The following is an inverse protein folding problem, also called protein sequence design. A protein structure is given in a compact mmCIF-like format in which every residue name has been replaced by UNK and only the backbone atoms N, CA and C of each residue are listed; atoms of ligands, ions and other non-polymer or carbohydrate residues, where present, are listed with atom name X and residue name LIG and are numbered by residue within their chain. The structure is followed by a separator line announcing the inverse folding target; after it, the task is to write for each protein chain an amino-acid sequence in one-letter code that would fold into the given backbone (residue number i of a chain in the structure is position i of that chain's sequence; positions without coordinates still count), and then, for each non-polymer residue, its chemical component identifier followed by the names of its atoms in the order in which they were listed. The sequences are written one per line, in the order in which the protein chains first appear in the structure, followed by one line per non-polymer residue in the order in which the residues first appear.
data_IF_321837325733
#
_entry.id   IF_321837325733
#
_cell.length_a   1.000
_cell.length_b   1.000
_cell.length_c   1.000
_cell.angle_alpha   90.00
_cell.angle_beta   90.00
_cell.angle_gamma   90.00
#
_symmetry.space_group_name_H-M   'P 1'
#
loop_
_entity.id
_entity.type
_entity.pdbx_description
1 polymer ?
#
# COMPACT_ATOMS: atom_id res chain seq x y z
N UNK A 1 -21.08 5.86 -25.20
CA UNK A 1 -19.58 6.55 -24.59
C UNK A 1 -20.23 6.19 -23.07
N UNK A 2 -19.61 5.47 -22.51
CA UNK A 2 -19.59 5.22 -20.97
C UNK A 2 -18.64 6.46 -20.16
N UNK A 3 -19.12 7.31 -19.63
CA UNK A 3 -19.27 8.29 -18.73
C UNK A 3 -19.03 7.74 -17.40
N UNK A 4 -17.51 7.39 -17.13
CA UNK A 4 -17.02 6.87 -16.03
C UNK A 4 -17.89 8.10 -14.75
N UNK A 5 -18.21 8.01 -13.75
CA UNK A 5 -18.83 8.83 -13.21
C UNK A 5 -17.73 8.92 -12.43
N UNK A 6 -16.91 9.33 -11.94
CA UNK A 6 -15.65 9.94 -10.89
C UNK A 6 -16.43 10.79 -9.97
N UNK A 7 -16.47 9.99 -9.25
CA UNK A 7 -17.25 10.16 -7.44
C UNK A 7 -16.03 10.82 -6.82
N UNK A 8 -16.05 12.30 -7.21
CA UNK A 8 -14.88 13.06 -6.03
C UNK A 8 -15.43 13.15 -5.14
N UNK A 9 -14.75 12.45 -3.65
CA UNK A 9 -15.11 12.79 -2.31
C UNK A 9 -14.27 14.13 -2.23
N UNK A 10 -15.13 14.87 -1.62
CA UNK A 10 -14.37 16.28 -0.90
C UNK A 10 -14.27 15.79 0.85
N UNK A 11 -13.18 15.99 1.33
CA UNK A 11 -12.43 15.73 2.78
C UNK A 11 -11.77 17.12 3.25
N UNK A 12 -12.25 17.35 4.32
CA UNK A 12 -11.67 18.61 4.59
C UNK A 12 -10.91 17.92 6.58
N UNK A 13 -9.86 18.65 6.77
CA UNK A 13 -8.53 18.32 7.51
C UNK A 13 -8.45 19.07 8.45
N UNK A 14 -7.72 18.81 9.47
CA UNK A 14 -7.35 19.63 10.40
C UNK A 14 -6.06 19.25 10.57
N UNK A 15 -5.06 20.10 10.77
CA UNK A 15 -3.37 19.16 10.46
C UNK A 15 -2.53 20.60 11.73
N UNK A 16 -2.17 20.15 12.18
CA UNK A 16 -1.06 20.93 13.42
C UNK A 16 0.16 22.10 12.01
N UNK A 17 0.05 23.18 12.13
CA UNK A 17 0.76 24.45 11.59
C UNK A 17 1.82 23.92 11.07
N UNK A 18 3.48 23.49 12.10
CA UNK A 18 3.75 23.01 11.37
C UNK A 18 4.09 22.08 10.24
N UNK A 19 3.09 21.17 9.97
CA UNK A 19 2.79 20.09 8.83
C UNK A 19 2.36 20.59 8.12
N UNK A 20 1.58 21.94 8.04
CA UNK A 20 0.90 22.73 6.99
C UNK A 20 1.65 23.76 6.06
N UNK A 21 2.33 24.25 7.03
CA UNK A 21 3.70 24.72 6.63
C UNK A 21 4.95 23.78 5.68
N UNK A 22 5.17 23.07 6.29
CA UNK A 22 6.04 21.87 5.31
C UNK A 22 5.44 21.28 4.32
N UNK A 23 3.95 21.34 4.06
CA UNK A 23 3.60 20.78 2.64
C UNK A 23 3.37 22.17 2.07
N UNK A 24 3.33 23.71 2.40
CA UNK A 24 3.34 24.45 1.78
C UNK A 24 4.61 24.46 1.28
N UNK A 25 5.78 24.44 1.96
CA UNK A 25 7.10 24.41 1.06
C UNK A 25 7.51 23.79 0.13
N UNK A 26 6.92 22.04 0.04
CA UNK A 26 6.93 21.23 -0.62
C UNK A 26 5.97 21.21 -2.07
N UNK A 27 4.80 21.64 -1.90
CA UNK A 27 3.94 22.29 -2.83
C UNK A 27 4.60 23.28 -3.82
N UNK A 28 5.35 24.55 -3.11
CA UNK A 28 5.87 25.50 -4.08
C UNK A 28 7.05 25.03 -4.80
N UNK A 29 8.27 23.92 -4.21
CA UNK A 29 9.32 23.03 -5.03
C UNK A 29 8.81 22.57 -5.76
N UNK A 30 8.18 21.34 -5.65
CA UNK A 30 7.09 20.79 -7.13
C UNK A 30 6.19 21.38 -7.60
N UNK A 31 5.76 22.54 -7.71
CA UNK A 31 4.92 23.17 -8.52
C UNK A 31 4.13 22.33 -8.39
N UNK A 32 3.17 21.42 -7.37
CA UNK A 32 1.66 21.19 -7.36
C UNK A 32 1.08 22.08 -6.62
N UNK A 33 -0.51 22.05 -6.42
CA UNK A 33 -1.23 22.43 -6.21
C UNK A 33 -1.33 21.12 -4.39
N UNK A 34 -1.70 21.75 -3.04
CA UNK A 34 -1.68 21.67 -1.81
C UNK A 34 -2.80 20.14 -2.09
N UNK A 35 -3.78 20.49 -2.57
CA UNK A 35 -4.64 19.13 -3.40
C UNK A 35 -4.15 17.94 -3.95
N UNK A 36 -2.95 18.10 -4.62
CA UNK A 36 -2.06 17.76 -5.47
C UNK A 36 -1.15 16.51 -4.68
N UNK A 37 -0.76 17.55 -3.42
CA UNK A 37 0.28 16.79 -2.73
C UNK A 37 0.08 15.71 -1.73
N UNK A 38 -1.55 16.28 -1.34
CA UNK A 38 -1.68 15.30 -0.20
C UNK A 38 -2.14 13.73 -1.03
N UNK A 39 -3.28 14.15 -2.13
CA UNK A 39 -3.36 12.89 -2.58
C UNK A 39 -2.28 12.11 -3.16
N UNK A 40 -1.48 12.84 -3.56
CA UNK A 40 -0.51 11.70 -3.93
C UNK A 40 0.20 11.18 -2.43
N UNK A 41 0.47 11.79 -1.34
CA UNK A 41 0.78 11.49 -0.13
C UNK A 41 0.07 9.97 0.45
N UNK A 42 -1.50 10.00 0.65
CA UNK A 42 -2.33 9.28 0.78
C UNK A 42 -2.28 7.83 0.07
N UNK A 43 -2.41 8.35 -1.40
CA UNK A 43 -1.90 6.85 -2.36
C UNK A 43 -1.19 6.60 -2.13
N UNK A 44 0.66 7.00 -1.71
CA UNK A 44 1.86 5.90 -0.88
C UNK A 44 1.39 5.85 0.13
N UNK A 45 1.02 6.59 1.10
CA UNK A 45 0.49 5.63 2.68
C UNK A 45 -0.15 4.83 2.32
N UNK A 46 -1.47 4.35 1.34
CA UNK A 46 -2.35 3.61 1.10
C UNK A 46 -1.57 2.17 0.17
N UNK A 47 -0.64 2.53 -0.37
CA UNK A 47 -0.20 1.42 -1.23
C UNK A 47 1.22 0.77 -0.07
N UNK A 48 1.70 1.75 0.84
CA UNK A 48 2.71 0.96 1.74
C UNK A 48 1.84 0.33 2.86
N UNK A 49 0.69 0.73 3.42
CA UNK A 49 0.08 -0.28 4.23
C UNK A 49 -0.68 -1.25 3.75
N UNK A 50 -1.10 -1.65 2.46
CA UNK A 50 -1.11 -2.67 1.79
C UNK A 50 -0.08 -3.69 1.79
N UNK A 51 1.27 -2.99 1.54
CA UNK A 51 2.45 -3.74 1.40
C UNK A 51 2.93 -4.85 2.23
N UNK A 52 2.72 -3.44 3.66
CA UNK A 52 3.32 -4.17 5.55
C UNK A 52 1.72 -4.87 5.80
N UNK A 53 0.79 -5.03 5.43
CA UNK A 53 -0.28 -5.98 5.34
C UNK A 53 0.43 -7.31 4.68
N UNK A 54 0.51 -7.50 3.73
CA UNK A 54 0.69 -8.63 2.57
C UNK A 54 2.06 -9.10 3.67
N UNK A 55 3.21 -8.28 3.98
CA UNK A 55 4.49 -9.09 4.29
C UNK A 55 3.88 -9.65 5.69
N UNK A 56 2.86 -9.28 6.89
CA UNK A 56 2.53 -10.03 8.05
C UNK A 56 1.97 -11.07 7.54
N UNK A 57 1.04 -11.34 6.49
CA UNK A 57 0.07 -12.70 5.79
C UNK A 57 1.62 -13.17 5.41
N UNK A 58 2.59 -13.22 4.92
CA UNK A 58 3.32 -14.05 4.34
C UNK A 58 4.49 -14.26 5.16
N UNK A 59 4.52 -13.22 6.38
CA UNK A 59 5.10 -13.84 7.77
C UNK A 59 4.49 -14.83 8.43
N UNK A 60 2.52 -14.92 9.06
CA UNK A 60 2.36 -15.75 9.47
C UNK A 60 2.27 -17.11 8.88
N UNK A 61 2.22 -16.96 7.18
CA UNK A 61 2.03 -18.12 6.21
C UNK A 61 3.03 -18.66 6.24
N UNK A 62 4.55 -18.29 6.27
CA UNK A 62 5.99 -18.95 6.20
C UNK A 62 5.91 -19.65 8.19
N UNK A 63 5.11 -18.99 8.69
CA UNK A 63 5.49 -20.05 10.18
C UNK A 63 4.43 -21.27 9.99
N UNK A 64 3.05 -20.80 9.75
CA UNK A 64 2.53 -22.03 9.52
C UNK A 64 3.23 -23.26 8.90
N UNK A 65 3.52 -22.84 7.47
CA UNK A 65 4.31 -24.11 6.45
C UNK A 65 5.44 -24.53 7.55
N UNK A 66 6.08 -23.77 8.44
CA UNK A 66 7.46 -24.34 9.53
C UNK A 66 6.88 -25.31 10.52
N UNK A 67 5.67 -24.63 11.15
CA UNK A 67 5.04 -25.83 12.04
C UNK A 67 4.38 -26.82 11.64
N UNK A 68 3.23 -26.67 10.44
CA UNK A 68 2.94 -28.10 10.00
C UNK A 68 3.44 -28.37 8.80
N UNK A 69 3.88 -29.64 8.90
CA UNK A 69 4.50 -30.57 8.29
C UNK A 69 3.45 -31.18 6.80
N UNK A 70 2.14 -31.19 7.51
CA UNK A 70 1.09 -31.35 6.56
C UNK A 70 0.89 -30.67 5.04
N UNK A 71 1.02 -29.45 5.75
CA UNK A 71 1.04 -28.15 5.05
C UNK A 71 2.49 -28.10 3.72
N UNK A 72 3.23 -28.62 3.95
CA UNK A 72 4.66 -28.99 2.60
C UNK A 72 4.61 -30.45 2.67
N UNK A 73 4.01 -31.27 2.81
CA UNK A 73 3.75 -32.46 2.70
C UNK A 73 4.17 -32.91 1.16
N UNK A 74 3.10 -32.00 0.27
CA UNK A 74 3.67 -32.31 -1.20
C UNK A 74 4.28 -31.37 -2.24
N UNK A 75 4.93 -30.65 -1.20
CA UNK A 75 6.15 -29.53 -2.17
C UNK A 75 7.12 -30.41 -2.56
N UNK A 76 7.31 -31.66 -2.24
CA UNK A 76 8.80 -33.07 -2.64
C UNK A 76 8.32 -32.75 -4.13
N UNK A 77 7.41 -32.66 -4.39
CA UNK A 77 6.73 -33.25 -5.90
C UNK A 77 7.37 -31.95 -6.41
N UNK A 78 7.09 -30.89 -6.48
CA UNK A 78 7.61 -29.74 -7.03
C UNK A 78 9.33 -29.82 -7.46
N UNK A 79 9.40 -30.44 -6.90
CA UNK A 79 11.42 -30.50 -7.25
C UNK A 79 11.77 -31.96 -7.88
N UNK A 80 10.67 -32.60 -8.75
CA UNK A 80 10.72 -33.56 -9.78
C UNK A 80 10.26 -33.16 -11.04
N UNK A 81 11.54 -33.11 -11.50
CA UNK A 81 11.91 -32.26 -12.86
C UNK A 81 11.45 -33.38 -13.46
N UNK A 82 10.00 -33.27 -14.14
CA UNK A 82 9.45 -34.69 -15.45
C UNK A 82 10.12 -34.23 -16.61
N UNK A 83 11.65 -35.31 -16.64
CA UNK A 83 11.75 -35.86 -17.71
C UNK A 83 10.93 -36.35 -18.77
#
# INVERSE_FOLDING_TARGET
MLTANRSVDRVTISLPHALASEADSCSAELKVSRSELYKIALERFLAEQRRERLKLIVAEMAEEYRADKELTALTVLDAEEFV
#
